data_IF_892720948988
#
_entry.id   IF_892720948988
#
_cell.length_a   1.000
_cell.length_b   1.000
_cell.length_c   1.000
_cell.angle_alpha   90.00
_cell.angle_beta   90.00
_cell.angle_gamma   90.00
#
_symmetry.space_group_name_H-M   'P 1'
#
loop_
_entity.id
_entity.type
_entity.pdbx_description
1 polymer ?
#
# COMPACT_ATOMS: atom_id res chain seq x y z
N UNK A 1 22.86 13.42 -20.73
CA UNK A 1 21.88 12.93 -20.41
C UNK A 1 20.77 13.08 -19.65
N UNK A 2 19.49 13.63 -20.14
CA UNK A 2 18.51 13.81 -18.68
C UNK A 2 18.20 12.49 -18.11
N UNK A 3 17.87 12.30 -17.23
CA UNK A 3 18.00 10.67 -16.19
C UNK A 3 17.00 10.69 -16.66
N UNK A 4 16.15 8.95 -16.83
CA UNK A 4 15.09 8.48 -16.79
C UNK A 4 14.18 9.02 -16.07
N UNK A 5 12.61 9.19 -16.02
CA UNK A 5 12.05 9.55 -14.82
C UNK A 5 10.92 8.45 -14.84
N UNK A 6 10.66 8.48 -13.16
CA UNK A 6 10.06 6.91 -12.99
C UNK A 6 9.06 7.61 -11.63
N UNK A 7 7.86 7.28 -11.94
CA UNK A 7 6.90 7.68 -10.49
C UNK A 7 6.60 6.90 -9.59
N UNK A 8 6.86 7.19 -8.70
CA UNK A 8 6.46 6.88 -7.24
C UNK A 8 5.06 6.99 -6.89
N UNK A 9 4.08 6.28 -6.97
CA UNK A 9 2.74 6.90 -6.43
C UNK A 9 2.23 5.87 -5.38
N UNK A 10 1.71 6.25 -4.06
CA UNK A 10 1.68 5.72 -2.85
C UNK A 10 -0.14 6.24 -1.95
N UNK A 11 -0.96 4.95 -1.42
CA UNK A 11 -2.09 5.61 -0.74
C UNK A 11 -1.54 5.89 0.94
N UNK A 12 -0.14 6.59 0.87
CA UNK A 12 0.16 7.31 2.07
C UNK A 12 -0.68 8.17 2.89
N UNK A 13 -1.00 8.07 4.15
CA UNK A 13 -1.70 9.41 5.27
C UNK A 13 -0.77 9.56 6.02
N UNK A 14 -1.66 11.01 6.34
CA UNK A 14 -0.83 11.39 7.71
C UNK A 14 0.60 11.96 7.53
N UNK A 15 0.96 12.80 8.48
CA UNK A 15 2.41 13.69 7.77
C UNK A 15 3.66 13.15 9.48
N UNK A 16 4.73 12.68 8.59
CA UNK A 16 5.44 12.50 9.51
C UNK A 16 6.90 13.47 9.34
N UNK A 17 7.54 13.71 10.97
CA UNK A 17 8.28 14.72 10.76
C UNK A 17 10.17 14.11 10.29
N UNK A 18 10.71 14.83 10.28
CA UNK A 18 12.20 14.47 9.63
C UNK A 18 13.01 13.21 10.96
N UNK A 19 12.57 13.17 11.85
CA UNK A 19 13.27 12.48 12.58
C UNK A 19 12.42 10.91 12.61
N UNK A 20 10.91 10.72 12.04
CA UNK A 20 10.29 9.88 11.67
C UNK A 20 9.18 10.05 13.16
N UNK A 21 8.95 10.83 13.85
CA UNK A 21 7.79 10.94 14.37
C UNK A 21 6.45 11.62 13.61
N UNK A 22 5.50 10.84 14.13
CA UNK A 22 4.30 11.37 13.68
C UNK A 22 3.71 12.87 13.92
N UNK A 23 3.84 13.54 12.95
CA UNK A 23 3.23 15.44 13.11
C UNK A 23 1.83 14.74 12.91
N UNK A 24 0.51 14.36 12.54
CA UNK A 24 -0.47 13.57 11.94
C UNK A 24 -0.38 12.86 12.14
N UNK A 25 -1.56 12.52 12.83
CA UNK A 25 -1.77 10.37 12.09
C UNK A 25 -2.46 10.77 10.65
N UNK A 26 -2.32 9.23 10.30
CA UNK A 26 -3.27 9.40 8.87
C UNK A 26 -4.87 8.15 9.21
N UNK A 27 -5.57 8.39 8.18
CA UNK A 27 -6.87 7.75 8.79
C UNK A 27 -6.69 6.24 9.25
N UNK A 28 -5.37 5.41 8.49
CA UNK A 28 -4.91 4.50 9.35
C UNK A 28 -3.52 4.47 9.88
N UNK A 29 -3.56 4.52 11.35
CA UNK A 29 -2.51 5.24 12.22
C UNK A 29 -0.82 4.97 11.37
N UNK A 30 -0.83 3.63 11.26
CA UNK A 30 0.87 3.52 10.74
C UNK A 30 1.00 3.89 9.32
N UNK A 31 0.16 4.52 8.52
CA UNK A 31 0.07 4.87 6.82
C UNK A 31 1.65 5.90 6.74
N UNK A 32 1.48 6.68 7.40
CA UNK A 32 2.46 7.52 7.49
C UNK A 32 3.68 7.38 7.12
N UNK A 33 4.01 5.70 7.79
CA UNK A 33 5.34 4.80 7.92
C UNK A 33 5.45 4.22 6.61
N UNK A 34 4.71 3.75 5.63
CA UNK A 34 4.19 3.19 4.37
C UNK A 34 5.24 4.37 3.21
N UNK A 35 5.53 5.72 3.90
CA UNK A 35 6.44 6.89 2.83
C UNK A 35 7.71 6.22 3.30
N UNK A 36 8.29 5.61 4.04
CA UNK A 36 9.45 4.90 4.17
C UNK A 36 10.01 3.80 2.86
N UNK A 37 9.28 3.11 2.35
CA UNK A 37 9.38 2.23 1.51
C UNK A 37 9.70 3.67 0.11
N UNK A 38 8.40 4.44 -0.12
CA UNK A 38 9.10 5.69 -0.88
C UNK A 38 9.88 6.41 -0.90
N UNK A 39 10.50 6.46 0.00
CA UNK A 39 11.82 7.37 0.48
C UNK A 39 13.06 6.43 0.03
N UNK A 40 12.89 4.63 0.59
CA UNK A 40 13.81 3.80 -0.29
C UNK A 40 13.63 3.86 -1.27
N UNK A 41 12.77 3.74 -2.17
CA UNK A 41 12.54 3.48 -3.57
C UNK A 41 13.39 4.65 -4.33
N UNK A 42 13.03 6.03 -3.75
CA UNK A 42 13.41 7.09 -4.73
C UNK A 42 14.82 7.29 -4.20
N UNK A 43 15.64 7.17 -3.43
CA UNK A 43 16.90 7.18 -2.81
C UNK A 43 17.92 5.74 -4.15
N UNK A 44 17.08 5.01 -4.03
CA UNK A 44 17.51 3.48 -4.90
C UNK A 44 17.40 4.62 -6.39
N UNK A 45 16.08 5.14 -6.97
CA UNK A 45 16.66 5.39 -8.42
C UNK A 45 16.97 6.91 -8.81
N UNK A 46 17.54 7.20 -7.56
CA UNK A 46 18.64 8.54 -7.41
C UNK A 46 20.05 8.05 -7.67
N UNK A 47 20.46 7.18 -7.06
CA UNK A 47 21.44 6.06 -6.74
C UNK A 47 21.86 5.51 -8.12
N UNK A 48 20.89 5.04 -9.21
CA UNK A 48 21.16 4.55 -10.21
C UNK A 48 20.74 5.46 -11.59
N UNK A 49 20.94 6.95 -11.13
CA UNK A 49 20.94 7.62 -12.04
C UNK A 49 19.35 7.85 -13.04
N UNK A 50 18.30 7.26 -12.12
CA UNK A 50 17.13 8.17 -12.64
C UNK A 50 16.59 9.06 -11.92
N UNK A 51 15.93 10.15 -12.32
CA UNK A 51 14.63 10.49 -11.63
C UNK A 51 13.51 10.70 -11.05
N UNK A 52 13.23 10.39 -9.61
CA UNK A 52 12.03 9.83 -9.12
C UNK A 52 11.11 11.12 -9.01
N UNK A 53 9.83 11.17 -9.37
CA UNK A 53 8.54 11.50 -9.19
C UNK A 53 7.69 11.06 -7.62
N UNK A 54 7.13 11.70 -7.02
CA UNK A 54 6.17 11.13 -6.20
C UNK A 54 4.63 11.71 -6.20
N UNK A 55 3.63 10.63 -6.17
CA UNK A 55 2.33 11.53 -5.91
C UNK A 55 1.50 10.74 -4.79
N UNK A 56 0.64 11.16 -4.30
CA UNK A 56 0.01 10.69 -3.43
C UNK A 56 -1.59 10.80 -3.66
N UNK A 57 -2.09 9.43 -2.90
CA UNK A 57 -4.16 9.43 -2.96
C UNK A 57 -3.84 8.93 -1.49
N UNK A 58 -4.47 9.32 -0.75
CA UNK A 58 -5.01 8.58 0.72
C UNK A 58 -5.83 7.96 1.00
N UNK A 59 -6.16 7.20 1.78
CA UNK A 59 -7.34 5.99 1.56
C UNK A 59 -7.77 6.13 3.00
N UNK A 60 -9.18 6.14 2.89
CA UNK A 60 -10.07 5.89 4.38
C UNK A 60 -9.93 4.37 4.80
N UNK A 61 -10.55 4.18 6.19
CA UNK A 61 -10.22 3.24 7.01
C UNK A 61 -11.44 2.48 7.33
N UNK A 62 -11.96 1.41 6.62
CA UNK A 62 -13.36 1.04 7.33
C UNK A 62 -13.70 0.31 8.52
N UNK A 63 -12.35 -0.02 9.48
CA UNK A 63 -12.18 -0.17 10.82
C UNK A 63 -12.66 1.55 11.78
N UNK A 64 -12.35 2.55 11.09
CA UNK A 64 -12.85 3.96 11.53
C UNK A 64 -14.24 4.42 11.08
N UNK A 65 -14.50 3.71 9.96
CA UNK A 65 -16.24 4.13 9.28
C UNK A 65 -17.02 3.33 9.73
N UNK A 66 -16.62 2.07 10.29
CA UNK A 66 -18.16 1.12 10.44
C UNK A 66 -18.93 1.65 11.58
N UNK A 67 -20.57 1.55 11.05
CA UNK A 67 -21.26 2.05 11.51
C UNK A 67 -21.57 3.62 11.17
N UNK A 68 -20.79 4.24 10.45
CA UNK A 68 -21.26 5.39 10.14
C UNK A 68 -21.52 5.60 8.57
N UNK A 69 -21.80 6.55 7.99
CA UNK A 69 -21.97 6.76 7.12
C UNK A 69 -20.67 7.22 6.23
N UNK A 70 -19.76 7.28 6.17
CA UNK A 70 -18.30 7.19 5.74
C UNK A 70 -18.19 5.52 5.37
N UNK A 71 -18.69 4.68 5.75
CA UNK A 71 -18.50 3.22 5.40
C UNK A 71 -19.37 3.08 3.46
N UNK A 72 -20.36 3.91 3.64
CA UNK A 72 -20.94 3.70 2.36
C UNK A 72 -20.22 4.16 0.88
N UNK A 73 -19.22 5.59 1.16
CA UNK A 73 -18.47 5.75 0.70
C UNK A 73 -16.80 4.99 0.40
N UNK A 74 -16.47 4.36 1.09
CA UNK A 74 -15.85 3.06 1.37
C UNK A 74 -15.10 2.23 -0.01
N UNK A 75 -16.58 1.61 -1.07
CA UNK A 75 -16.07 1.09 -2.07
C UNK A 75 -16.04 1.80 -2.84
N UNK A 76 -17.12 3.11 -3.16
CA UNK A 76 -17.24 3.92 -4.48
C UNK A 76 -15.41 4.84 -3.93
N UNK A 77 -14.88 4.97 -2.93
CA UNK A 77 -13.50 5.55 -3.21
C UNK A 77 -12.48 4.86 -3.59
N UNK A 78 -12.64 3.69 -3.46
CA UNK A 78 -11.57 2.56 -3.80
C UNK A 78 -11.48 2.81 -5.76
N UNK A 79 -12.61 2.99 -6.15
CA UNK A 79 -12.85 2.87 -7.79
C UNK A 79 -12.25 4.88 -8.34
N UNK A 80 -12.88 5.51 -7.45
CA UNK A 80 -12.02 7.06 -7.53
C UNK A 80 -10.74 7.09 -7.83
N UNK A 81 -10.10 6.70 -6.48
CA UNK A 81 -8.95 6.60 -6.08
C UNK A 81 -8.37 5.95 -7.20
N UNK A 82 -8.45 4.25 -8.19
CA UNK A 82 -7.82 3.75 -9.08
C UNK A 82 -7.88 4.85 -10.57
N UNK A 83 -9.35 5.86 -10.07
CA UNK A 83 -9.32 6.62 -11.45
C UNK A 83 -7.85 7.96 -11.43
N UNK A 84 -8.10 8.40 -10.06
CA UNK A 84 -6.98 9.23 -9.40
C UNK A 84 -5.45 8.73 -10.19
N UNK A 85 -4.94 7.41 -9.41
CA UNK A 85 -3.91 7.08 -9.79
C UNK A 85 -3.61 7.28 -11.13
N UNK A 86 -4.65 6.58 -12.23
CA UNK A 86 -4.49 6.63 -13.46
C UNK A 86 -4.01 8.23 -14.08
N UNK A 87 -4.83 8.76 -13.65
CA UNK A 87 -4.52 10.47 -14.25
C UNK A 87 -3.47 10.80 -13.76
N UNK A 88 -2.63 10.44 -12.41
CA UNK A 88 -1.14 10.98 -12.26
C UNK A 88 -0.06 10.46 -12.94
N UNK A 89 -0.66 8.93 -13.16
CA UNK A 89 0.25 8.16 -14.04
C UNK A 89 0.48 8.95 -15.66
N UNK A 90 -0.85 9.47 -16.06
CA UNK A 90 -0.92 10.17 -17.26
C UNK A 90 -0.24 11.46 -17.41
N UNK A 91 0.07 12.33 -15.86
CA UNK A 91 0.02 13.59 -15.84
C UNK A 91 1.41 13.50 -15.85
N UNK A 92 2.14 12.88 -15.95
CA UNK A 92 3.82 12.64 -16.18
C UNK A 92 4.33 11.91 -17.52
N UNK A 93 4.19 12.72 -18.61
CA UNK A 93 4.14 11.92 -20.28
C UNK A 93 5.27 11.23 -20.34
N UNK A 94 6.57 11.64 -19.79
CA UNK A 94 7.79 11.43 -19.96
C UNK A 94 8.08 10.13 -19.36
N UNK A 95 7.57 9.69 -17.96
CA UNK A 95 7.47 8.70 -17.46
C UNK A 95 7.93 7.58 -18.00
N UNK A 96 9.01 6.54 -17.51
CA UNK A 96 9.55 5.04 -18.28
C UNK A 96 9.04 3.94 -17.04
N UNK A 97 8.53 4.44 -15.58
CA UNK A 97 7.83 3.26 -15.05
C UNK A 97 6.91 3.63 -13.87
N UNK A 98 6.40 2.62 -13.21
CA UNK A 98 5.47 2.73 -12.34
C UNK A 98 5.65 2.21 -10.97
N UNK A 99 6.26 2.85 -10.00
CA UNK A 99 6.30 1.99 -8.77
C UNK A 99 5.18 2.29 -8.20
N UNK A 100 4.31 1.33 -7.58
CA UNK A 100 3.03 1.28 -6.53
C UNK A 100 3.24 1.15 -5.19
N UNK A 101 3.17 1.69 -3.97
CA UNK A 101 2.96 1.34 -2.53
C UNK A 101 2.13 1.87 -1.63
N UNK A 102 1.42 0.35 -1.93
CA UNK A 102 0.14 1.22 -1.02
C UNK A 102 -0.30 -0.21 -0.34
N UNK A 103 -0.93 -0.15 0.88
CA UNK A 103 -1.65 -1.08 1.50
C UNK A 103 -3.30 -0.76 1.89
N UNK A 104 -3.79 -1.82 2.74
CA UNK A 104 -5.13 -1.63 3.05
C UNK A 104 -6.24 -2.00 1.55
N UNK A 105 -7.56 -2.16 2.41
CA UNK A 105 -8.00 -3.05 1.64
C UNK A 105 -8.98 -1.63 0.15
N UNK A 106 -8.66 -0.57 0.85
CA UNK A 106 -8.85 0.03 -0.51
C UNK A 106 -7.74 0.28 -1.44
N UNK A 107 -6.76 0.62 -1.08
CA UNK A 107 -5.45 1.52 -1.75
C UNK A 107 -4.53 0.21 -2.35
N UNK A 108 -4.53 -0.88 -1.75
CA UNK A 108 -4.22 -1.79 -2.66
C UNK A 108 -5.01 -2.22 -3.66
N UNK A 109 -6.32 -3.01 -3.88
CA UNK A 109 -6.91 -2.51 -4.98
C UNK A 109 -6.95 -1.51 -5.83
N UNK A 110 -6.83 -0.28 -5.57
CA UNK A 110 -6.78 0.77 -6.09
C UNK A 110 -5.83 0.64 -7.12
N UNK A 111 -4.29 0.98 -6.71
CA UNK A 111 -3.36 0.79 -6.94
C UNK A 111 -3.17 -0.37 -8.26
N UNK A 112 -3.78 -1.88 -7.87
CA UNK A 112 -3.56 -2.64 -8.95
C UNK A 112 -4.20 -2.36 -10.31
N UNK A 113 -5.53 -1.83 -9.87
CA UNK A 113 -6.48 -1.17 -11.01
C UNK A 113 -5.78 -0.14 -12.04
N UNK A 114 -4.93 0.34 -11.09
CA UNK A 114 -3.98 1.71 -11.71
C UNK A 114 -3.14 0.91 -12.96
N UNK A 115 -1.96 0.32 -11.96
CA UNK A 115 -1.10 0.02 -12.51
C UNK A 115 -0.98 -0.96 -13.88
N UNK A 116 -2.53 -1.95 -13.65
CA UNK A 116 -2.93 -2.94 -14.89
C UNK A 116 -3.33 -2.10 -15.84
N UNK A 117 -3.94 -1.12 -15.24
CA UNK A 117 -4.61 0.16 -16.18
C UNK A 117 -4.11 0.79 -17.39
N UNK A 118 -2.01 0.56 -16.73
CA UNK A 118 -0.95 0.94 -17.56
C UNK A 118 -0.56 -0.11 -18.57
N UNK A 119 -0.84 -0.89 -18.83
CA UNK A 119 -0.05 -2.29 -19.70
C UNK A 119 1.00 -1.96 -20.22
N UNK A 120 0.87 -0.82 -21.12
CA UNK A 120 2.13 -0.30 -22.16
C UNK A 120 3.41 0.52 -21.07
N UNK A 121 3.16 0.04 -19.97
CA UNK A 121 4.71 0.64 -19.19
C UNK A 121 4.87 -0.59 -18.11
N UNK A 122 5.93 -1.05 -17.86
CA UNK A 122 6.73 -1.49 -16.69
C UNK A 122 6.01 -0.84 -15.40
N UNK A 123 5.27 -1.70 -14.42
CA UNK A 123 5.24 -1.29 -12.97
C UNK A 123 5.53 -2.42 -12.19
N UNK A 124 5.34 -2.07 -10.91
CA UNK A 124 5.59 -2.81 -9.85
C UNK A 124 4.85 -2.55 -8.48
N UNK A 125 4.29 -3.01 -7.44
CA UNK A 125 3.93 -2.94 -6.45
C UNK A 125 4.74 -3.19 -5.50
N UNK A 126 4.71 -2.31 -4.95
CA UNK A 126 5.24 -2.45 -2.96
C UNK A 126 4.39 -2.64 -2.00
N UNK A 127 3.41 -3.57 -1.34
CA UNK A 127 2.83 -3.76 -0.45
C UNK A 127 3.66 -3.14 1.04
N UNK A 128 2.42 -2.37 1.51
CA UNK A 128 2.65 -2.69 2.63
C UNK A 128 2.66 -3.48 3.45
N UNK A 129 2.70 -4.54 3.44
CA UNK A 129 3.19 -6.13 4.00
C UNK A 129 2.29 -6.15 5.45
N UNK A 130 2.79 -7.06 6.12
CA UNK A 130 1.61 -7.45 7.66
C UNK A 130 2.20 -7.12 8.84
N UNK A 131 1.21 -6.02 9.48
CA UNK A 131 1.44 -5.50 11.10
C UNK A 131 1.23 -7.00 11.63
N UNK A 132 2.74 -6.41 12.32
CA UNK A 132 2.76 -7.56 13.17
C UNK A 132 2.19 -7.72 14.89
N UNK A 133 1.73 -8.47 15.43
CA UNK A 133 0.44 -8.05 16.79
C UNK A 133 1.62 -7.11 17.74
N UNK A 134 0.30 -6.27 17.95
CA UNK A 134 1.14 -5.15 19.31
C UNK A 134 1.11 -5.88 20.52
N UNK A 135 2.54 -5.50 21.37
CA UNK A 135 2.56 -6.31 22.23
C UNK A 135 1.72 -5.78 23.49
N UNK A 136 0.89 -4.60 23.42
CA UNK A 136 0.38 -3.74 24.72
C UNK A 136 -1.22 -3.53 24.10
N UNK A 137 -1.36 -4.22 23.30
CA UNK A 137 -3.23 -4.05 22.11
C UNK A 137 -3.56 -5.36 21.83
N UNK A 138 -4.96 -5.27 21.59
CA UNK A 138 -5.75 -6.06 21.03
C UNK A 138 -5.35 -6.07 19.93
N UNK A 139 -5.72 -7.46 19.52
CA UNK A 139 -5.51 -7.64 17.78
C UNK A 139 -6.29 -6.97 17.47
N UNK A 140 -6.66 -6.98 15.94
CA UNK A 140 -7.20 -6.47 14.93
C UNK A 140 -8.60 -7.04 14.86
N UNK A 141 -8.87 -7.83 15.17
CA UNK A 141 -10.03 -8.83 15.46
C UNK A 141 -11.28 -8.46 16.21
N UNK A 142 -10.14 -8.42 17.78
CA UNK A 142 -11.27 -7.59 18.83
C UNK A 142 -11.44 -5.80 19.03
N UNK A 143 -10.54 -5.36 18.19
CA UNK A 143 -10.63 -3.75 17.67
C UNK A 143 -11.97 -3.35 17.30
N UNK A 144 -12.01 -4.58 16.00
CA UNK A 144 -13.56 -4.58 15.70
C UNK A 144 -14.72 -4.40 16.21
N UNK A 145 -14.58 -5.07 17.31
CA UNK A 145 -15.85 -5.35 18.15
C UNK A 145 -15.60 -4.14 19.39
N UNK A 146 -14.86 -3.11 19.88
CA UNK A 146 -15.01 -1.26 20.06
C UNK A 146 -15.72 -1.13 20.24
N UNK A 147 -16.39 -0.68 18.92
CA UNK A 147 -17.90 0.29 18.74
C UNK A 147 -18.87 -0.64 19.45
N UNK A 148 -19.24 -1.97 19.36
CA UNK A 148 -19.74 -2.84 19.89
C UNK A 148 -20.19 -2.82 21.49
N UNK A 149 -18.73 -2.91 22.20
CA UNK A 149 -18.10 -3.18 23.45
C UNK A 149 -18.47 -1.56 24.12
N UNK A 150 -18.13 -0.54 23.10
CA UNK A 150 -18.60 0.80 23.94
C UNK A 150 -20.24 0.93 24.18
N UNK A 151 -20.96 0.75 23.05
CA UNK A 151 -22.26 0.72 22.94
C UNK A 151 -22.96 -0.03 24.04
N UNK A 152 -22.16 -1.44 24.36
CA UNK A 152 -22.71 -2.24 26.20
C UNK A 152 -22.15 -1.75 26.91
N UNK A 153 -21.60 -0.77 27.06
CA UNK A 153 -20.51 -0.25 28.56
C UNK A 153 -20.12 -1.24 28.93
N UNK A 154 -19.30 -2.24 28.38
CA UNK A 154 -18.25 -2.81 28.63
C UNK A 154 -16.34 -2.10 28.37
N UNK A 155 -16.58 -1.02 27.56
CA UNK A 155 -15.20 -0.50 27.90
C UNK A 155 -15.33 1.29 27.43
N UNK A 156 -14.14 1.99 28.04
CA UNK A 156 -14.75 3.62 28.33
C UNK A 156 -14.40 3.85 26.78
N UNK A 157 -14.80 5.27 26.42
CA UNK A 157 -14.09 5.96 25.52
C UNK A 157 -12.83 6.18 24.98
N UNK A 158 -12.34 6.67 26.26
CA UNK A 158 -10.86 6.29 26.18
C UNK A 158 -10.16 5.16 25.70
N UNK A 159 -10.36 4.29 26.23
CA UNK A 159 -9.75 2.89 26.33
C UNK A 159 -10.58 2.63 24.80
N UNK A 160 -11.47 2.43 24.13
CA UNK A 160 -11.70 2.44 22.69
C UNK A 160 -11.07 3.13 21.86
N UNK A 161 -10.73 4.22 22.00
CA UNK A 161 -9.90 5.19 21.01
C UNK A 161 -8.80 4.96 21.32
N UNK A 162 -7.84 4.80 22.46
CA UNK A 162 -6.39 3.89 22.57
C UNK A 162 -6.20 2.42 22.28
N UNK A 163 -6.88 1.56 22.04
CA UNK A 163 -7.04 0.23 21.22
C UNK A 163 -7.42 0.31 19.99
N UNK A 164 -8.17 1.18 19.40
CA UNK A 164 -8.36 1.25 17.69
C UNK A 164 -7.22 2.27 16.90
N UNK A 165 -5.96 3.25 17.91
CA UNK A 165 -4.82 3.92 17.42
C UNK A 165 -4.17 2.59 17.81
N UNK A 166 -3.90 1.67 18.37
CA UNK A 166 -2.74 1.04 18.55
C UNK A 166 -3.09 -0.24 17.68
N UNK A 167 -4.10 -0.77 17.58
CA UNK A 167 -4.12 -1.72 16.60
C UNK A 167 -4.20 -2.12 15.26
N UNK A 168 -3.71 -0.51 14.75
CA UNK A 168 -2.98 -0.58 13.46
C UNK A 168 -1.89 0.30 13.38
N UNK A 169 -1.08 0.34 14.32
CA UNK A 169 -0.14 1.36 15.22
C UNK A 169 1.04 0.08 15.55
N UNK A 170 1.89 -0.82 15.00
CA UNK A 170 2.30 -1.77 15.08
C UNK A 170 3.58 -1.47 13.61
N UNK A 171 4.84 -0.90 14.00
CA UNK A 171 5.79 -0.17 13.11
C UNK A 171 5.49 -0.74 11.38
N UNK A 172 5.32 0.33 10.86
CA UNK A 172 5.06 -0.01 9.31
C UNK A 172 4.10 0.05 8.46
N UNK A 173 3.16 0.35 9.02
CA UNK A 173 1.54 0.72 8.65
C UNK A 173 1.53 -0.30 7.64
N UNK A 174 1.42 -1.47 7.62
CA UNK A 174 0.90 -2.55 7.65
C UNK A 174 -0.57 -3.00 7.93
N UNK A 175 -1.10 -4.46 7.74
CA UNK A 175 -2.48 -4.92 8.05
C UNK A 175 -2.47 -6.35 8.12
N UNK A 176 -2.73 -6.09 9.36
CA UNK A 176 -3.22 -8.08 9.81
C UNK A 176 -4.26 -8.56 9.33
N UNK A 177 -5.46 -7.68 8.35
CA UNK A 177 -6.48 -8.44 7.95
C UNK A 177 -6.10 -9.34 6.46
N UNK A 178 -6.35 -10.44 6.70
CA UNK A 178 -5.78 -11.83 6.07
C UNK A 178 -7.45 -11.51 4.91
N UNK A 179 -8.40 -10.98 5.19
CA UNK A 179 -9.39 -11.47 4.37
C UNK A 179 -9.56 -10.05 3.91
N UNK A 180 -8.88 -9.55 3.34
CA UNK A 180 -9.35 -7.57 2.73
C UNK A 180 -7.40 -7.39 2.13
N UNK A 181 -6.95 -6.66 3.07
CA UNK A 181 -5.67 -6.11 2.98
C UNK A 181 -4.98 -7.22 2.42
N UNK A 182 -4.42 -8.03 3.22
CA UNK A 182 -3.37 -9.33 2.73
C UNK A 182 -3.70 -9.93 1.49
N UNK A 183 -5.10 -10.46 1.57
CA UNK A 183 -5.44 -11.09 0.24
C UNK A 183 -4.76 -10.33 -0.85
N UNK A 184 -5.28 -8.59 -1.29
CA UNK A 184 -4.76 -8.37 -2.21
C UNK A 184 -3.82 -8.02 -2.34
N UNK A 185 -2.67 -8.12 -1.18
CA UNK A 185 -1.42 -7.91 -1.61
C UNK A 185 -0.56 -9.56 -1.69
N UNK A 186 -1.27 -10.38 -1.81
CA UNK A 186 -1.30 -12.11 -2.24
C UNK A 186 -1.68 -12.12 -3.92
N UNK A 187 -2.60 -11.26 -3.97
CA UNK A 187 -3.06 -11.51 -5.90
C UNK A 187 -2.02 -10.98 -6.29
N UNK A 188 -1.58 -9.18 -5.88
CA UNK A 188 -0.56 -8.73 -6.39
C UNK A 188 0.87 -9.68 -6.74
N UNK A 189 1.18 -10.38 -5.90
CA UNK A 189 2.28 -11.73 -5.76
C UNK A 189 1.76 -12.46 -6.75
N UNK A 190 1.34 -13.08 -6.75
CA UNK A 190 0.60 -14.15 -7.95
C UNK A 190 0.38 -13.46 -9.30
N UNK A 191 0.03 -12.50 -9.33
CA UNK A 191 -0.28 -11.79 -10.89
C UNK A 191 1.37 -11.14 -11.06
N UNK A 192 2.27 -11.59 -10.62
CA UNK A 192 3.56 -11.03 -10.71
C UNK A 192 4.00 -9.47 -10.67
N UNK A 193 3.19 -8.96 -9.88
CA UNK A 193 2.96 -7.56 -9.98
C UNK A 193 4.23 -6.81 -8.41
N UNK A 194 4.28 -8.21 -7.51
CA UNK A 194 4.78 -7.52 -6.59
C UNK A 194 6.20 -8.94 -6.43
N UNK A 195 7.23 -8.38 -5.91
CA UNK A 195 8.12 -9.29 -5.95
C UNK A 195 8.18 -10.95 -5.13
N UNK A 196 8.84 -11.73 -5.39
CA UNK A 196 8.08 -12.81 -4.65
C UNK A 196 9.12 -12.68 -2.96
N UNK A 197 7.25 -13.26 -2.16
CA UNK A 197 7.72 -13.14 -0.94
C UNK A 197 7.69 -11.81 -0.21
N UNK A 198 7.11 -10.84 -1.31
CA UNK A 198 6.44 -9.74 -0.71
C UNK A 198 5.31 -9.41 -0.45
N UNK A 199 4.60 -10.05 -0.20
CA UNK A 199 3.10 -9.72 -0.09
C UNK A 199 2.89 -9.51 1.63
N UNK A 200 3.66 -10.92 2.39
CA UNK A 200 3.37 -10.85 3.47
C UNK A 200 4.98 -10.91 4.21
N UNK A 201 5.60 -9.44 3.66
CA UNK A 201 6.89 -9.02 4.55
C UNK A 201 6.28 -8.30 5.60
N UNK A 202 6.86 -8.78 7.05
CA UNK A 202 6.40 -7.90 8.32
C UNK A 202 6.74 -6.48 8.44
N UNK A 203 6.09 -5.44 8.19
CA UNK A 203 6.44 -4.23 8.46
C UNK A 203 6.90 -3.66 9.68
N UNK A 204 7.76 -2.55 8.85
CA UNK A 204 8.90 -1.96 10.05
C UNK A 204 10.15 -2.89 9.90
N UNK A 205 10.20 -4.04 9.02
CA UNK A 205 11.18 -4.78 9.43
C UNK A 205 12.71 -4.35 8.37
N UNK A 206 13.15 -4.77 8.33
CA UNK A 206 14.14 -4.71 7.34
C UNK A 206 14.27 -5.05 6.14
N UNK A 207 13.84 -6.53 5.83
CA UNK A 207 13.39 -6.60 4.82
C UNK A 207 12.67 -6.50 4.15
N UNK A 208 11.71 -5.65 4.86
CA UNK A 208 9.76 -4.56 4.37
C UNK A 208 11.15 -3.41 3.87
N UNK A 209 11.92 -2.54 4.20
CA UNK A 209 12.26 -1.92 3.26
C UNK A 209 13.81 -2.29 2.41
N UNK A 210 14.10 -3.53 2.18
CA UNK A 210 14.95 -4.01 1.35
C UNK A 210 13.72 -4.62 0.16
N UNK A 211 12.45 -4.39 0.56
CA UNK A 211 12.03 -5.23 -0.63
C UNK A 211 11.20 -3.94 -1.32
N UNK A 212 11.25 -2.61 -1.05
CA UNK A 212 11.07 -1.32 -1.58
C UNK A 212 12.45 -1.38 -2.70
N UNK A 213 13.41 -1.30 -2.22
CA UNK A 213 14.86 -1.33 -2.63
C UNK A 213 15.06 -2.11 -3.50
N UNK A 214 15.01 -3.36 -3.61
CA UNK A 214 14.59 -4.40 -5.00
C UNK A 214 13.46 -4.74 -5.56
N UNK A 215 12.65 -3.80 -5.61
CA UNK A 215 11.16 -3.43 -6.11
C UNK A 215 11.97 -2.39 -7.36
N UNK A 216 12.47 -1.39 -6.84
CA UNK A 216 13.17 0.12 -7.70
C UNK A 216 14.36 -0.65 -8.83
N UNK A 217 14.87 -1.58 -8.15
CA UNK A 217 16.18 -2.02 -8.85
C UNK A 217 15.36 -2.85 -9.98
N UNK A 218 13.99 -3.43 -9.95
CA UNK A 218 13.27 -4.55 -10.61
C UNK A 218 12.42 -4.03 -12.04
N UNK A 219 12.11 -2.49 -11.09
CA UNK A 219 11.57 -1.66 -12.09
C UNK A 219 12.43 -1.10 -13.23
N UNK A 220 13.90 -0.89 -13.08
CA UNK A 220 14.69 -0.32 -13.81
C UNK A 220 15.16 -1.21 -14.55
N UNK A 221 15.38 -2.48 -14.51
CA UNK A 221 15.67 -4.05 -15.30
C UNK A 221 14.72 -4.21 -15.95
N UNK A 222 13.26 -4.43 -15.80
CA UNK A 222 11.86 -3.88 -16.44
C UNK A 222 12.17 -2.93 -17.83
N UNK A 223 12.16 -2.06 -17.71
CA UNK A 223 12.54 -0.84 -18.21
C UNK A 223 13.62 -1.02 -19.20
N UNK A 224 14.82 -1.30 -19.02
CA UNK A 224 15.66 -1.76 -19.45
C UNK A 224 15.81 -2.92 -20.80
N UNK A 225 14.70 -4.01 -20.14
CA UNK A 225 14.65 -5.23 -20.78
C UNK A 225 13.08 -4.62 -22.13
N UNK A 226 12.97 -3.76 -21.65
CA UNK A 226 10.89 -3.52 -22.25
C UNK A 226 10.08 -4.06 -22.18
N UNK A 227 10.08 -4.87 -20.77
CA UNK A 227 8.94 -5.51 -20.36
C UNK A 227 8.04 -4.59 -19.87
N UNK A 228 6.56 -4.94 -19.99
CA UNK A 228 5.39 -4.01 -20.01
C UNK A 228 4.77 -5.00 -19.29
N UNK A 229 4.10 -4.09 -18.02
CA UNK A 229 2.62 -4.61 -17.25
C UNK A 229 2.00 -5.66 -18.09
N UNK A 230 1.33 -5.67 -19.71
CA UNK A 230 0.90 -6.43 -20.51
C UNK A 230 1.78 -7.48 -20.65
N UNK A 231 3.12 -8.21 -20.55
CA UNK A 231 3.86 -9.21 -20.53
C UNK A 231 3.74 -9.70 -19.49
N UNK A 232 3.57 -9.16 -18.01
CA UNK A 232 3.44 -9.68 -16.89
C UNK A 232 2.11 -10.59 -16.79
N UNK A 233 0.95 -9.88 -17.07
CA UNK A 233 -0.49 -9.95 -16.73
C UNK A 233 -1.12 -11.16 -17.75
N UNK A 234 -0.30 -11.78 -17.91
CA UNK A 234 -0.71 -13.14 -18.56
C UNK A 234 -1.70 -13.50 -18.34
N UNK A 235 -2.50 -14.66 -19.65
CA UNK A 235 -3.54 -15.75 -18.74
C UNK A 235 -3.34 -16.47 -17.66
N UNK A 236 -2.26 -17.02 -17.25
CA UNK A 236 -1.27 -18.03 -16.97
C UNK A 236 -1.53 -17.26 -15.15
N UNK A 237 -0.66 -15.81 -14.95
CA UNK A 237 -0.98 -15.08 -13.85
C UNK A 237 -1.85 -14.56 -13.73
N UNK A 238 -3.15 -14.65 -14.36
CA UNK A 238 -4.57 -14.49 -13.90
C UNK A 238 -5.07 -15.77 -13.18
N UNK A 239 -4.72 -16.96 -13.81
CA UNK A 239 -4.98 -17.80 -13.26
C UNK A 239 -4.69 -18.15 -11.77
N UNK A 240 -3.20 -17.97 -11.73
CA UNK A 240 -2.50 -18.48 -10.51
C UNK A 240 -3.26 -17.54 -9.69
N UNK A 241 -3.13 -15.95 -9.73
CA UNK A 241 -4.04 -15.16 -9.20
C UNK A 241 -5.80 -15.33 -8.47
N UNK A 242 -6.42 -16.23 -9.59
CA UNK A 242 -7.82 -16.50 -8.97
C UNK A 242 -7.49 -18.07 -8.09
N UNK A 243 -6.76 -18.62 -8.09
CA UNK A 243 -6.13 -19.58 -7.51
C UNK A 243 -6.34 -19.34 -6.41
N UNK A 244 -5.38 -18.50 -6.13
CA UNK A 244 -4.48 -18.24 -4.56
C UNK A 244 -5.68 -17.25 -3.74
N UNK A 245 -6.49 -16.45 -4.95
CA UNK A 245 -7.73 -15.97 -3.77
C UNK A 245 -8.81 -16.96 -3.58
N UNK A 246 -9.25 -17.95 -4.16
CA UNK A 246 -10.23 -18.69 -4.11
C UNK A 246 -9.67 -19.73 -2.60
#
# INVERSE_FOLDING_TARGET
MLGKQFLILSTQGGIRAPDGSPIALGYHTGHWEVGLLMEEAARTFTAHGAIPFAGYVSDPCDGRTNGTAGMLDSLAYRNDAAIVFRRLIRSLPTRRGVLGVATCDKGLPAMLLALAGSPDLPTILVPGGVTLLSQDAEDTGKVQTLATRFAREEVTLEHAAEMGCKACGSPGGGCQFMGTAATSQVVAEALGLTLPHGALAPSGAAIWLDLARRSALALLELEKAGTTTRDLLSADSIHNALVTHA
#
